data_IF_823253921971
#
_entry.id   IF_823253921971
#
_cell.length_a   1.000
_cell.length_b   1.000
_cell.length_c   1.000
_cell.angle_alpha   90.00
_cell.angle_beta   90.00
_cell.angle_gamma   90.00
#
_symmetry.space_group_name_H-M   'P 1'
#
loop_
_entity.id
_entity.type
_entity.pdbx_description
1 polymer ?
#
# COMPACT_ATOMS: atom_id res chain seq x y z
N UNK A 1 0.14 33.73 44.33
CA UNK A 1 1.40 34.10 43.83
C UNK A 1 1.99 32.60 43.46
N UNK A 2 2.88 31.89 44.31
CA UNK A 2 3.67 31.06 43.98
C UNK A 2 2.41 30.10 43.15
N UNK A 3 1.14 29.81 43.56
CA UNK A 3 0.53 28.75 42.74
C UNK A 3 0.18 28.90 41.39
N UNK A 4 -0.30 30.69 41.08
CA UNK A 4 -0.37 31.09 40.39
C UNK A 4 0.83 30.92 39.04
N UNK A 5 1.75 31.25 39.56
CA UNK A 5 3.10 30.54 38.67
C UNK A 5 3.21 29.35 38.39
N UNK A 6 3.08 28.76 39.40
CA UNK A 6 3.24 27.34 38.99
C UNK A 6 2.09 26.51 38.44
N UNK A 7 0.61 26.97 38.17
CA UNK A 7 -0.55 26.70 37.47
C UNK A 7 -0.09 27.60 35.83
N UNK A 8 0.57 28.51 35.57
CA UNK A 8 0.92 29.11 34.53
C UNK A 8 1.89 28.30 33.75
N UNK A 9 3.17 27.92 34.72
CA UNK A 9 3.99 26.98 33.91
C UNK A 9 3.60 25.41 33.80
N UNK A 10 2.53 25.16 33.96
CA UNK A 10 2.39 24.40 33.94
C UNK A 10 1.36 23.96 32.80
N UNK A 11 0.62 25.04 32.14
CA UNK A 11 -0.61 25.35 31.30
C UNK A 11 0.96 25.41 29.93
N UNK A 12 2.09 26.50 30.19
CA UNK A 12 2.49 26.86 29.04
C UNK A 12 3.61 25.65 28.79
N UNK A 13 3.84 24.59 29.74
CA UNK A 13 4.07 22.90 29.09
C UNK A 13 3.42 22.23 28.24
N UNK A 14 1.92 21.94 29.08
CA UNK A 14 1.38 21.69 28.38
C UNK A 14 0.83 22.18 26.99
N UNK A 15 0.70 23.42 26.84
CA UNK A 15 0.47 23.53 25.36
C UNK A 15 2.09 23.47 24.54
N UNK A 16 2.75 23.70 25.06
CA UNK A 16 3.92 22.92 24.38
C UNK A 16 4.04 21.73 24.01
N UNK A 17 3.80 21.27 24.94
CA UNK A 17 3.73 19.56 24.56
C UNK A 17 2.84 19.25 23.58
N UNK A 18 1.07 19.82 23.45
CA UNK A 18 0.44 19.46 22.21
C UNK A 18 0.72 20.30 21.40
N UNK A 19 1.46 21.37 21.17
CA UNK A 19 2.31 21.92 19.99
C UNK A 19 3.17 21.29 19.49
N UNK A 20 3.93 20.73 19.94
CA UNK A 20 5.14 19.73 19.34
C UNK A 20 4.69 18.47 19.35
N UNK A 21 3.96 18.02 19.36
CA UNK A 21 3.11 16.91 18.69
C UNK A 21 2.37 17.03 17.70
N UNK A 22 1.60 18.20 17.51
CA UNK A 22 0.73 18.68 16.63
C UNK A 22 1.48 19.23 15.35
N UNK A 23 2.66 19.60 15.39
CA UNK A 23 3.54 20.15 14.33
C UNK A 23 4.32 18.93 13.76
N UNK A 24 4.45 17.78 14.68
CA UNK A 24 5.16 16.23 14.45
C UNK A 24 4.15 15.69 13.15
N UNK A 25 3.03 15.43 13.70
CA UNK A 25 2.13 15.04 13.00
C UNK A 25 1.89 15.83 11.80
N UNK A 26 1.68 17.17 11.65
CA UNK A 26 1.80 17.69 10.72
C UNK A 26 2.90 17.60 9.82
N UNK A 27 4.57 17.52 10.26
CA UNK A 27 5.32 17.39 9.17
C UNK A 27 5.39 15.78 8.59
N UNK A 28 4.31 15.12 9.39
CA UNK A 28 4.42 13.48 8.98
C UNK A 28 3.25 13.67 8.02
N UNK A 29 2.37 14.59 7.76
CA UNK A 29 1.58 14.69 6.85
C UNK A 29 2.31 15.21 5.66
N UNK A 30 2.80 16.32 5.60
CA UNK A 30 3.76 17.11 4.83
C UNK A 30 4.77 16.29 4.33
N UNK A 31 5.14 15.57 4.67
CA UNK A 31 6.04 14.56 4.32
C UNK A 31 5.82 13.59 3.32
N UNK A 32 4.32 12.75 3.76
CA UNK A 32 3.50 12.24 3.01
C UNK A 32 2.86 12.83 1.70
N UNK A 33 2.72 14.13 1.83
CA UNK A 33 2.18 14.82 0.81
C UNK A 33 3.07 14.97 -0.51
N UNK A 34 4.46 15.46 0.14
CA UNK A 34 5.95 15.67 -0.61
C UNK A 34 6.23 14.60 -1.45
N UNK A 35 6.12 13.18 -0.81
CA UNK A 35 6.41 12.39 -0.99
C UNK A 35 5.79 11.87 -2.64
N UNK A 36 4.24 12.34 -2.69
CA UNK A 36 3.47 12.08 -3.62
C UNK A 36 3.42 13.13 -4.90
N UNK A 37 3.86 14.34 -4.35
CA UNK A 37 3.95 15.47 -5.21
C UNK A 37 5.18 15.16 -6.21
N UNK A 38 6.68 14.66 -5.60
CA UNK A 38 7.78 14.17 -6.11
C UNK A 38 7.70 13.03 -6.99
N UNK A 39 6.59 12.10 -6.53
CA UNK A 39 6.36 10.61 -7.77
C UNK A 39 5.59 11.21 -8.95
N UNK A 40 4.86 12.55 -8.54
CA UNK A 40 3.72 13.06 -9.39
C UNK A 40 4.79 13.54 -10.45
N UNK A 41 5.48 14.41 -10.12
CA UNK A 41 6.28 15.16 -10.68
C UNK A 41 7.06 14.19 -11.64
N UNK A 42 7.28 13.02 -11.73
CA UNK A 42 7.71 12.37 -12.11
C UNK A 42 7.38 11.57 -13.34
N UNK A 43 6.08 11.67 -13.51
CA UNK A 43 4.98 10.93 -13.83
C UNK A 43 4.37 9.82 -13.42
N UNK A 44 4.41 9.15 -12.08
CA UNK A 44 4.37 7.65 -11.70
C UNK A 44 3.37 8.32 -10.88
N UNK A 45 2.36 7.75 -10.71
CA UNK A 45 0.75 7.86 -9.46
C UNK A 45 1.50 7.17 -8.84
N UNK A 46 1.51 7.49 -7.53
CA UNK A 46 1.61 6.58 -6.04
C UNK A 46 0.21 5.72 -6.03
N UNK A 47 0.10 4.44 -5.59
CA UNK A 47 -0.92 3.78 -5.32
C UNK A 47 -1.37 3.34 -4.59
N UNK A 48 -0.09 3.11 -3.92
CA UNK A 48 -0.15 2.33 -1.93
C UNK A 48 1.42 2.58 -1.69
N UNK A 49 1.16 2.69 -0.22
CA UNK A 49 2.42 2.82 0.52
C UNK A 49 2.38 0.95 1.50
N UNK A 50 3.86 0.61 0.98
CA UNK A 50 3.13 -0.78 1.82
C UNK A 50 4.21 -0.49 2.77
N UNK A 51 3.57 -0.82 4.07
CA UNK A 51 4.53 -1.53 5.30
C UNK A 51 5.48 -2.74 4.96
N UNK A 52 6.78 -2.84 4.94
CA UNK A 52 7.46 -4.24 4.47
C UNK A 52 7.62 -4.62 6.47
N UNK A 53 8.01 -3.34 7.09
CA UNK A 53 8.65 -3.63 8.68
C UNK A 53 8.23 -2.32 8.96
N UNK A 54 8.39 -2.50 10.37
CA UNK A 54 8.26 -0.77 11.39
C UNK A 54 8.90 0.17 10.74
N UNK A 55 9.95 0.04 10.35
CA UNK A 55 10.58 1.01 9.78
C UNK A 55 11.08 0.69 8.03
N UNK A 56 10.80 0.07 6.90
CA UNK A 56 10.68 0.03 6.19
C UNK A 56 9.62 0.26 5.46
N UNK A 57 9.47 1.10 4.76
CA UNK A 57 8.42 1.48 3.45
C UNK A 57 8.97 1.38 1.83
N UNK A 58 7.88 0.54 1.46
CA UNK A 58 8.06 -0.19 0.12
C UNK A 58 6.96 1.35 -0.83
N UNK A 59 7.02 1.90 -1.45
CA UNK A 59 6.00 2.88 -2.25
C UNK A 59 5.51 1.85 -3.56
N UNK A 60 4.70 1.53 -3.59
CA UNK A 60 3.79 0.81 -5.22
C UNK A 60 3.25 2.44 -5.65
N UNK A 61 4.26 1.99 -7.02
CA UNK A 61 3.55 2.88 -8.17
C UNK A 61 3.71 2.98 -9.51
N UNK A 62 2.83 3.26 -10.16
CA UNK A 62 1.84 2.95 -11.53
C UNK A 62 2.69 4.02 -12.37
N UNK A 63 2.82 3.54 -13.18
CA UNK A 63 3.65 4.47 -14.67
C UNK A 63 2.82 4.44 -16.12
N UNK A 64 2.98 4.57 -17.39
CA UNK A 64 2.09 4.21 -18.65
C UNK A 64 2.40 2.75 -18.46
N UNK A 65 3.38 2.62 -18.40
CA UNK A 65 4.43 1.35 -19.08
C UNK A 65 4.20 0.08 -17.82
N UNK A 66 3.57 0.46 -17.07
CA UNK A 66 3.81 -0.35 -15.65
C UNK A 66 3.51 -0.33 -13.89
N UNK A 67 3.80 -1.10 -13.66
CA UNK A 67 3.93 -1.06 -11.60
C UNK A 67 5.15 -1.21 -11.55
N UNK A 68 5.59 -0.84 -10.05
CA UNK A 68 6.77 -0.99 -10.05
C UNK A 68 6.85 -0.59 -8.23
N UNK A 69 7.44 -1.68 -7.48
CA UNK A 69 7.53 -1.55 -6.33
C UNK A 69 9.04 -2.22 -5.55
N UNK A 70 9.84 -1.18 -4.67
CA UNK A 70 10.96 -1.78 -4.74
C UNK A 70 11.98 -2.11 -5.15
N UNK A 71 12.30 -3.68 -5.57
CA UNK A 71 13.47 -3.62 -6.72
C UNK A 71 12.66 -4.71 -8.07
N UNK A 72 10.86 -4.93 -7.35
CA UNK A 72 10.08 -5.52 -8.92
C UNK A 72 9.44 -4.27 -9.42
N UNK A 73 9.23 -4.86 -10.87
CA UNK A 73 8.82 -4.07 -11.70
C UNK A 73 7.57 -5.17 -12.61
N UNK A 74 6.47 -4.61 -12.49
CA UNK A 74 5.65 -6.10 -13.54
C UNK A 74 4.76 -4.91 -14.80
N UNK A 75 5.10 -5.13 -15.89
CA UNK A 75 4.52 -4.01 -17.21
C UNK A 75 3.51 -4.61 -17.52
N UNK A 76 1.99 -3.61 -17.69
CA UNK A 76 0.85 -3.90 -17.70
C UNK A 76 0.50 -4.35 -18.66
N UNK A 77 1.23 -4.40 -19.79
CA UNK A 77 1.13 -5.33 -21.25
C UNK A 77 1.07 -6.93 -20.99
N UNK A 78 2.06 -7.18 -19.66
CA UNK A 78 2.42 -8.47 -19.37
C UNK A 78 1.27 -9.11 -18.35
N UNK A 79 0.59 -8.35 -17.56
CA UNK A 79 -0.25 -8.97 -16.79
C UNK A 79 -1.60 -9.53 -17.54
N UNK A 80 -1.51 -10.86 -16.98
CA UNK A 80 -2.81 -11.63 -17.37
C UNK A 80 -3.82 -11.46 -16.25
N UNK A 81 -3.35 -11.14 -14.98
CA UNK A 81 -4.80 -11.18 -14.21
C UNK A 81 -3.88 -11.07 -12.98
N UNK A 82 -4.63 -10.68 -11.98
CA UNK A 82 -4.39 -10.88 -10.53
C UNK A 82 -5.19 -11.58 -9.36
N UNK A 83 -4.94 -11.81 -8.25
CA UNK A 83 -5.75 -12.37 -6.91
C UNK A 83 -5.44 -11.63 -5.65
N UNK A 84 -6.25 -11.20 -5.08
CA UNK A 84 -6.45 -10.55 -4.03
C UNK A 84 -6.61 -11.80 -3.06
N UNK A 85 -5.72 -11.89 -2.13
CA UNK A 85 -5.52 -13.14 -0.98
C UNK A 85 -5.66 -12.55 0.53
N UNK A 86 -5.93 -13.07 1.18
CA UNK A 86 -6.24 -13.47 2.39
C UNK A 86 -5.84 -14.51 3.46
N UNK A 87 -4.28 -14.64 3.62
CA UNK A 87 -3.56 -15.89 4.27
C UNK A 87 -3.83 -16.92 2.93
N UNK A 88 -3.46 -16.66 2.18
CA UNK A 88 -3.56 -17.23 0.90
C UNK A 88 -5.04 -17.39 0.32
N UNK A 89 -5.91 -17.27 0.95
CA UNK A 89 -7.31 -17.56 0.40
C UNK A 89 -7.87 -16.60 -0.21
N UNK A 90 -8.40 -16.97 -1.64
CA UNK A 90 -8.78 -15.85 -2.56
C UNK A 90 -10.02 -15.33 -2.20
N UNK A 91 -9.66 -14.04 -2.10
CA UNK A 91 -10.71 -13.06 -2.03
C UNK A 91 -11.20 -12.38 -3.17
N UNK A 92 -10.60 -12.46 -4.68
CA UNK A 92 -10.91 -11.73 -5.19
C UNK A 92 -9.66 -12.19 -6.34
N UNK A 93 -10.34 -11.82 -7.98
CA UNK A 93 -9.76 -12.22 -9.05
C UNK A 93 -10.23 -11.57 -9.59
N UNK A 94 -9.54 -11.46 -10.92
CA UNK A 94 -9.23 -10.93 -12.45
C UNK A 94 -9.04 -11.34 -13.50
N UNK A 95 -9.05 -11.44 -14.32
CA UNK A 95 -8.57 -12.21 -15.95
C UNK A 95 -8.89 -10.92 -16.42
N UNK A 96 -7.80 -11.17 -17.84
CA UNK A 96 -7.82 -10.12 -18.94
C UNK A 96 -8.84 -11.13 -19.78
N UNK A 97 -9.54 -10.79 -20.84
CA UNK A 97 -10.79 -11.29 -21.44
C UNK A 97 -9.88 -11.95 -22.15
N UNK A 98 -10.62 -13.49 -22.35
CA UNK A 98 -9.44 -15.15 -22.97
C UNK A 98 -8.81 -15.05 -22.47
N UNK A 99 -8.11 -15.20 -21.06
CA UNK A 99 -6.95 -15.89 -20.03
C UNK A 99 -7.30 -16.28 -19.18
N UNK A 100 -7.21 -17.41 -19.19
CA UNK A 100 -7.57 -18.87 -17.84
C UNK A 100 -6.41 -18.33 -16.42
N UNK A 101 -6.50 -17.63 -15.74
CA UNK A 101 -5.80 -18.02 -14.27
C UNK A 101 -5.76 -19.42 -13.75
N UNK A 102 -4.10 -20.06 -13.17
CA UNK A 102 -3.62 -20.91 -12.58
C UNK A 102 -4.55 -21.11 -11.74
N UNK A 103 -5.17 -22.54 -11.19
CA UNK A 103 -6.05 -22.94 -9.74
C UNK A 103 -5.36 -22.27 -8.83
N UNK A 104 -6.21 -21.50 -7.97
CA UNK A 104 -5.68 -21.23 -6.53
C UNK A 104 -4.81 -22.37 -5.62
N UNK A 105 -3.71 -21.96 -4.65
CA UNK A 105 -3.26 -22.62 -3.94
C UNK A 105 -4.25 -22.81 -2.86
N UNK A 106 -4.13 -24.04 -2.10
CA UNK A 106 -4.96 -24.23 -1.35
C UNK A 106 -4.81 -23.33 0.00
N UNK A 107 -5.76 -22.42 1.14
CA UNK A 107 -5.33 -21.09 1.97
C UNK A 107 -4.36 -22.04 2.80
N UNK A 108 -3.47 -20.97 3.32
CA UNK A 108 -2.43 -21.59 4.45
C UNK A 108 -3.31 -21.81 5.26
N UNK A 109 -2.43 -22.32 6.40
CA UNK A 109 -3.35 -22.52 8.03
C UNK A 109 -3.18 -21.41 8.27
N UNK A 110 -4.40 -20.85 9.37
CA UNK A 110 -4.30 -19.32 10.14
C UNK A 110 -3.35 -19.51 11.68
N UNK A 111 -2.19 -18.47 11.28
CA UNK A 111 -0.96 -18.56 12.24
C UNK A 111 -1.29 -17.36 13.11
N UNK A 112 -2.93 -16.66 13.58
CA UNK A 112 -3.46 -15.72 14.03
C UNK A 112 -3.01 -14.17 13.69
N UNK A 113 -3.28 -13.92 12.58
CA UNK A 113 -2.92 -12.85 11.57
C UNK A 113 -3.48 -12.89 10.19
N UNK A 114 -4.18 -11.22 9.90
CA UNK A 114 -4.26 -11.30 8.88
C UNK A 114 -3.32 -10.75 8.03
N UNK A 115 -3.12 -11.44 6.81
CA UNK A 115 -1.99 -11.36 5.81
C UNK A 115 -2.56 -11.42 4.62
N UNK A 116 -2.72 -10.10 4.14
CA UNK A 116 -3.21 -9.79 2.84
C UNK A 116 -2.00 -9.22 1.57
N UNK A 117 -2.19 -10.34 0.90
CA UNK A 117 -1.23 -10.32 -0.67
C UNK A 117 -2.39 -9.87 -1.64
N UNK A 118 -1.15 -9.52 -2.76
CA UNK A 118 -1.79 -9.37 -4.52
C UNK A 118 -0.54 -10.08 -5.09
N UNK A 119 -1.71 -11.24 -5.99
CA UNK A 119 -0.21 -12.01 -6.79
C UNK A 119 -0.95 -11.46 -8.32
N UNK A 120 0.37 -10.71 -8.72
CA UNK A 120 -0.28 -10.77 -10.18
C UNK A 120 0.23 -11.62 -11.05
N UNK A 121 -0.23 -12.31 -11.71
CA UNK A 121 -0.27 -13.14 -13.29
C UNK A 121 0.47 -12.56 -14.12
N UNK A 122 1.65 -13.06 -14.53
CA UNK A 122 2.51 -12.40 -16.09
C UNK A 122 2.60 -12.96 -16.86
N UNK A 123 2.54 -12.93 -17.91
CA UNK A 123 2.77 -13.61 -19.50
C UNK A 123 4.33 -14.26 -19.24
N UNK A 124 4.12 -15.39 -19.62
CA UNK A 124 5.01 -16.47 -19.51
C UNK A 124 5.12 -17.14 -18.13
N UNK A 125 3.87 -17.42 -17.79
CA UNK A 125 3.98 -18.32 -16.73
C UNK A 125 4.65 -17.26 -15.41
N UNK A 126 4.95 -16.36 -14.81
CA UNK A 126 5.56 -15.72 -14.07
C UNK A 126 4.73 -15.63 -13.35
N UNK A 127 4.64 -15.45 -11.85
CA UNK A 127 3.64 -14.58 -10.78
C UNK A 127 4.72 -13.64 -10.14
N UNK A 128 4.02 -12.54 -9.77
CA UNK A 128 4.63 -11.82 -8.95
C UNK A 128 3.36 -11.17 -7.60
N UNK A 129 4.49 -11.70 -6.70
CA UNK A 129 3.47 -11.40 -5.03
C UNK A 129 3.86 -10.68 -4.56
N UNK A 130 3.16 -9.28 -3.99
CA UNK A 130 2.83 -7.93 -3.09
C UNK A 130 2.51 -8.02 -1.88
N UNK A 131 3.33 -8.41 -1.24
CA UNK A 131 2.79 -8.24 0.13
C UNK A 131 2.53 -7.15 0.84
N UNK A 132 1.25 -7.01 1.30
CA UNK A 132 0.73 -5.76 1.37
C UNK A 132 0.66 -5.65 3.25
N UNK A 133 1.61 -6.44 4.06
CA UNK A 133 1.57 -6.09 5.08
C UNK A 133 1.00 -6.90 6.34
N UNK A 134 1.11 -7.41 7.64
CA UNK A 134 0.69 -7.51 8.54
C UNK A 134 0.53 -7.03 9.79
N UNK A 135 1.05 -5.87 9.42
CA UNK A 135 0.97 -4.71 10.80
C UNK A 135 -0.02 -4.37 11.70
N UNK A 136 -1.23 -4.01 10.57
CA UNK A 136 -2.54 -3.38 11.60
C UNK A 136 -3.49 -3.90 10.85
N UNK A 137 -4.82 -4.35 11.28
CA UNK A 137 -5.67 -4.93 11.20
C UNK A 137 -6.35 -3.86 10.03
N UNK A 138 -7.12 -3.74 9.03
CA UNK A 138 -7.69 -2.79 8.27
C UNK A 138 -6.66 -1.79 7.05
N UNK A 139 -5.39 -1.90 7.37
CA UNK A 139 -4.39 -1.05 7.04
C UNK A 139 -3.94 -2.08 5.51
N UNK A 140 -3.66 -3.40 6.23
CA UNK A 140 -3.18 -4.06 5.32
C UNK A 140 -4.18 -4.28 3.70
N UNK A 141 -5.81 -4.47 4.49
CA UNK A 141 -6.84 -4.65 3.82
C UNK A 141 -6.72 -3.40 2.53
N UNK A 142 -6.50 -2.27 2.88
CA UNK A 142 -6.96 -0.94 2.34
C UNK A 142 -5.85 -0.96 1.44
N UNK A 143 -4.58 -0.96 1.68
CA UNK A 143 -3.45 -1.30 0.67
C UNK A 143 -3.62 -2.32 -0.40
N UNK A 144 -3.52 -3.51 -0.46
CA UNK A 144 -4.48 -4.78 -1.39
C UNK A 144 -5.22 -4.42 -1.84
N UNK A 145 -6.20 -3.59 -1.16
CA UNK A 145 -7.72 -3.76 -2.18
C UNK A 145 -7.07 -2.37 -3.39
N UNK A 146 -6.27 -1.02 -3.20
CA UNK A 146 -5.90 -0.39 -3.78
C UNK A 146 -5.12 -0.43 -4.62
N UNK A 147 -4.18 -1.68 -4.63
CA UNK A 147 -3.36 -2.70 -5.10
C UNK A 147 -3.85 -3.21 -6.23
N UNK A 148 -4.87 -3.67 -5.91
CA UNK A 148 -6.31 -4.90 -6.74
C UNK A 148 -6.67 -4.05 -7.54
N UNK A 149 -7.57 -3.00 -6.91
CA UNK A 149 -8.35 -2.35 -7.59
C UNK A 149 -7.66 -1.34 -9.06
N UNK A 150 -6.32 -0.74 -8.66
CA UNK A 150 -5.38 0.11 -9.87
C UNK A 150 -4.87 -1.31 -10.96
N UNK A 151 -4.74 -2.32 -10.69
CA UNK A 151 -3.97 -3.08 -11.53
C UNK A 151 -5.31 -4.17 -12.15
N UNK A 152 -6.30 -4.11 -12.01
CA UNK A 152 -7.47 -4.15 -12.33
C UNK A 152 -7.71 -3.29 -13.23
N UNK A 153 -7.89 -2.04 -13.22
CA UNK A 153 -8.31 -1.00 -14.13
C UNK A 153 -7.57 -0.56 -14.96
N UNK A 154 -5.55 -1.45 -14.60
CA UNK A 154 -5.11 -1.19 -16.58
C UNK A 154 -5.12 -2.02 -16.94
N UNK A 155 -5.59 -3.49 -16.83
CA UNK A 155 -6.35 -4.48 -17.19
C UNK A 155 -7.62 -4.15 -18.59
N UNK A 156 -8.41 -3.28 -17.53
CA UNK A 156 -9.47 -3.53 -17.93
C UNK A 156 -9.42 -1.74 -19.02
N UNK A 157 -8.94 -1.01 -18.49
CA UNK A 157 -8.97 0.43 -19.04
C UNK A 157 -7.65 0.15 -20.44
N UNK A 158 -6.47 -0.76 -20.64
CA UNK A 158 -6.12 -0.94 -21.87
C UNK A 158 -6.38 -1.12 -22.88
N UNK A 159 -7.51 -1.09 -23.13
CA UNK A 159 -8.79 -0.98 -24.71
C UNK A 159 -8.55 0.07 -25.51
N UNK A 160 -7.69 0.46 -25.66
CA UNK A 160 -6.78 1.58 -26.66
C UNK A 160 -6.19 1.40 -27.87
#
# INVERSE_FOLDING_TARGET
>A
MIIQVLALLALVLALWTVFRFAMGLRWAKVSREDARAAEQARGRRLVAEIPLSDDEIVFFVEDEAGFYWGARQARKRDIRGGRLLLNGAVMASFSRDGESLPDPAPPEEYEGGERWEVTLYLRGGRDERVACGRLREGVSREIAGRIFAATRAAVEGGKT
#
